data_IF_362738711676
#
_entry.id   IF_362738711676
#
_cell.length_a   1.000
_cell.length_b   1.000
_cell.length_c   1.000
_cell.angle_alpha   90.00
_cell.angle_beta   90.00
_cell.angle_gamma   90.00
#
_symmetry.space_group_name_H-M   'P 1'
#
loop_
_entity.id
_entity.type
_entity.pdbx_description
1 polymer ?
#
# COMPACT_ATOMS: atom_id res chain seq x y z
N UNK A 1 8.64 -37.05 25.78
CA UNK A 1 7.28 -35.81 25.62
C UNK A 1 8.31 -35.17 24.58
N UNK A 2 7.53 -34.96 23.33
CA UNK A 2 8.25 -34.59 21.95
C UNK A 2 8.02 -33.55 21.50
N UNK A 3 8.50 -32.25 21.92
CA UNK A 3 8.89 -31.33 21.37
C UNK A 3 8.51 -30.77 19.80
N UNK A 4 7.52 -29.71 19.79
CA UNK A 4 7.41 -29.78 17.96
C UNK A 4 8.46 -28.58 17.58
N UNK A 5 9.63 -29.24 17.36
CA UNK A 5 10.89 -28.79 16.52
C UNK A 5 10.62 -27.24 15.22
N UNK A 6 9.36 -26.87 14.67
CA UNK A 6 8.79 -26.76 13.26
C UNK A 6 8.79 -24.97 13.70
N UNK A 7 8.69 -24.50 14.70
CA UNK A 7 8.67 -22.96 14.74
C UNK A 7 9.94 -22.50 14.35
N UNK A 8 9.56 -21.77 13.37
CA UNK A 8 11.01 -20.14 13.22
C UNK A 8 11.08 -19.36 14.74
N UNK A 9 12.32 -19.04 15.22
CA UNK A 9 12.78 -18.47 16.36
C UNK A 9 12.46 -16.73 15.49
N UNK A 10 12.49 -15.92 16.11
CA UNK A 10 11.96 -14.50 16.27
C UNK A 10 13.05 -13.99 14.47
N UNK A 11 13.71 -14.41 14.20
CA UNK A 11 15.16 -14.20 13.59
C UNK A 11 15.63 -15.08 12.23
N UNK A 12 14.60 -16.34 12.67
CA UNK A 12 14.59 -17.71 11.62
C UNK A 12 14.12 -16.57 10.31
N UNK A 13 14.17 -16.87 9.12
CA UNK A 13 13.90 -16.22 7.82
C UNK A 13 12.43 -17.72 7.73
N UNK A 14 11.30 -16.94 7.49
CA UNK A 14 10.17 -17.57 7.36
C UNK A 14 9.96 -17.84 5.49
N UNK A 15 9.88 -19.09 4.87
CA UNK A 15 9.12 -18.84 3.67
C UNK A 15 7.87 -18.18 3.48
N UNK A 16 7.41 -16.88 2.69
CA UNK A 16 6.56 -16.91 2.29
C UNK A 16 5.24 -17.54 2.33
N UNK A 17 3.85 -17.26 2.28
CA UNK A 17 3.05 -17.78 1.93
C UNK A 17 3.59 -18.56 0.28
N UNK A 18 2.52 -19.82 0.12
CA UNK A 18 2.54 -20.66 -0.67
C UNK A 18 1.63 -20.33 -2.09
N UNK A 19 0.42 -19.57 -1.60
CA UNK A 19 -0.27 -18.58 -2.89
C UNK A 19 0.56 -17.48 -2.69
N UNK A 20 0.42 -17.03 -4.47
CA UNK A 20 1.62 -15.78 -4.70
C UNK A 20 -0.48 -14.90 -4.64
N UNK A 21 0.15 -13.60 -4.26
CA UNK A 21 -0.93 -12.46 -4.13
C UNK A 21 -1.77 -12.90 -5.18
N UNK A 22 -2.36 -12.64 -5.75
CA UNK A 22 -3.31 -12.70 -7.27
C UNK A 22 -2.47 -11.82 -7.95
N UNK A 23 -2.19 -12.08 -9.48
CA UNK A 23 -1.78 -11.17 -10.35
C UNK A 23 -2.00 -9.75 -10.53
N UNK A 24 -3.48 -9.83 -10.57
CA UNK A 24 -3.35 -8.46 -10.59
C UNK A 24 -3.38 -7.74 -8.89
N UNK A 25 -3.32 -8.13 -7.77
CA UNK A 25 -3.16 -7.94 -6.71
C UNK A 25 -1.92 -7.05 -6.42
N UNK A 26 -1.80 -5.78 -7.13
CA UNK A 26 -1.03 -5.04 -7.05
C UNK A 26 -0.54 -4.28 -5.67
N UNK A 27 0.71 -4.78 -5.26
CA UNK A 27 0.56 -3.75 -4.12
C UNK A 27 1.12 -2.30 -4.13
N UNK A 28 -0.21 -1.73 -4.44
CA UNK A 28 0.20 -0.42 -4.39
C UNK A 28 0.41 0.49 -3.62
N UNK A 29 1.35 0.39 -3.26
CA UNK A 29 2.42 1.26 -2.45
C UNK A 29 3.18 2.37 -2.97
N UNK A 30 3.79 3.64 -2.69
CA UNK A 30 4.32 4.29 -3.60
C UNK A 30 3.09 5.49 -3.85
N UNK A 31 3.58 6.40 -4.85
CA UNK A 31 2.44 7.09 -5.54
C UNK A 31 1.25 6.96 -6.17
N UNK A 32 1.53 5.17 -6.49
CA UNK A 32 0.34 4.82 -7.45
C UNK A 32 -0.50 4.32 -6.33
N UNK A 33 -0.19 4.02 -4.91
CA UNK A 33 -1.43 3.53 -3.57
C UNK A 33 -2.01 5.02 -3.87
N UNK A 34 -0.99 5.97 -3.99
CA UNK A 34 -1.88 7.11 -3.72
C UNK A 34 -3.23 7.74 -4.55
N UNK A 35 -3.12 7.67 -5.56
CA UNK A 35 -3.63 7.61 -6.92
C UNK A 35 -5.05 6.52 -6.84
N UNK A 36 -4.38 5.50 -6.55
CA UNK A 36 -5.52 4.31 -6.23
C UNK A 36 -6.31 4.74 -5.00
N UNK A 37 -5.92 5.73 -3.96
CA UNK A 37 -6.75 5.68 -2.63
C UNK A 37 -7.55 7.14 -2.89
N UNK A 38 -7.05 7.89 -4.02
CA UNK A 38 -7.58 8.92 -4.62
C UNK A 38 -9.07 9.40 -5.14
N UNK A 39 -9.38 7.64 -5.64
CA UNK A 39 -10.79 7.28 -6.39
C UNK A 39 -11.31 6.49 -5.14
N UNK A 40 -11.36 6.87 -4.40
CA UNK A 40 -11.98 5.91 -2.96
C UNK A 40 -13.45 6.89 -3.18
N UNK A 41 -14.56 6.31 -2.71
CA UNK A 41 -15.59 7.07 -2.38
C UNK A 41 -15.83 7.25 -0.92
N UNK A 42 -15.17 6.92 -0.60
CA UNK A 42 -14.73 7.29 1.32
C UNK A 42 -13.69 8.39 1.10
N UNK A 43 -14.59 9.64 1.92
CA UNK A 43 -14.06 10.78 1.82
C UNK A 43 -12.54 10.79 2.72
N UNK A 44 -12.38 9.92 3.76
CA UNK A 44 -11.38 10.17 4.83
C UNK A 44 -9.94 9.23 4.62
N UNK A 45 -10.50 8.25 3.20
CA UNK A 45 -9.37 7.89 2.41
C UNK A 45 -8.42 8.47 1.55
N UNK A 46 -9.85 9.47 1.22
CA UNK A 46 -8.88 10.89 0.18
C UNK A 46 -8.31 11.32 1.02
N UNK A 47 -8.87 12.22 1.95
CA UNK A 47 -8.01 12.65 2.58
C UNK A 47 -6.34 12.15 2.99
N UNK A 48 -6.65 11.11 3.51
CA UNK A 48 -5.23 10.63 3.46
C UNK A 48 -4.34 10.32 2.47
N UNK A 49 -5.24 10.49 1.50
CA UNK A 49 -4.30 9.79 -0.01
C UNK A 49 -3.76 11.61 0.08
N UNK A 50 -4.16 12.66 -0.20
CA UNK A 50 -3.81 13.99 -0.29
C UNK A 50 -2.43 13.96 0.75
N UNK A 51 -2.50 13.38 2.15
CA UNK A 51 -1.60 13.82 2.80
C UNK A 51 -0.26 12.61 2.25
N UNK A 52 -0.78 11.79 2.49
CA UNK A 52 0.06 11.13 1.69
C UNK A 52 0.77 11.60 -0.02
N UNK A 53 0.22 11.99 -0.82
CA UNK A 53 0.79 12.56 -1.81
C UNK A 53 2.39 13.60 -1.67
N UNK A 54 1.78 14.46 -0.30
CA UNK A 54 3.14 15.08 0.29
C UNK A 54 4.48 15.09 0.63
N UNK A 55 4.52 13.51 0.73
CA UNK A 55 5.73 12.99 0.69
C UNK A 55 6.30 12.60 -0.82
N UNK A 56 5.92 12.94 -1.88
CA UNK A 56 6.51 12.36 -3.66
C UNK A 56 6.86 13.69 -3.63
N UNK A 57 7.29 14.92 -3.35
CA UNK A 57 7.37 16.03 -3.46
C UNK A 57 6.65 16.27 -4.58
N UNK A 58 7.14 16.77 -6.03
CA UNK A 58 6.39 17.56 -6.82
C UNK A 58 5.64 16.43 -7.66
N UNK A 59 6.00 15.07 -8.19
CA UNK A 59 5.26 14.23 -8.31
C UNK A 59 3.93 13.97 -7.82
N UNK A 60 3.63 14.15 -6.20
CA UNK A 60 2.61 13.79 -5.36
C UNK A 60 2.34 15.06 -5.23
N UNK A 61 2.59 16.10 -5.72
CA UNK A 61 1.80 17.60 -5.90
C UNK A 61 0.96 17.93 -6.83
N UNK A 62 1.62 17.19 -7.98
CA UNK A 62 0.94 17.07 -9.69
C UNK A 62 -0.43 16.06 -9.35
N UNK A 63 -0.13 14.73 -8.56
CA UNK A 63 -1.19 14.04 -8.68
C UNK A 63 -2.74 14.53 -7.74
N UNK A 64 -2.11 15.61 -6.66
CA UNK A 64 -3.08 16.15 -5.57
C UNK A 64 -3.57 17.77 -6.68
N UNK A 65 -3.23 18.04 -7.38
CA UNK A 65 -3.87 18.84 -8.17
C UNK A 65 -4.61 18.65 -9.29
N UNK A 66 -4.12 17.09 -9.79
CA UNK A 66 -5.15 16.54 -10.97
C UNK A 66 -6.19 16.29 -10.64
N UNK A 67 -6.03 15.55 -9.27
CA UNK A 67 -7.14 15.32 -8.67
C UNK A 67 -8.49 16.47 -8.47
N UNK A 68 -7.71 17.49 -8.05
CA UNK A 68 -9.00 18.53 -7.72
C UNK A 68 -9.26 18.86 -8.69
N UNK A 69 -8.47 18.76 -9.87
CA UNK A 69 -9.29 19.80 -11.20
C UNK A 69 -10.29 18.94 -11.52
N UNK A 70 -10.39 18.09 -10.99
CA UNK A 70 -11.45 16.89 -11.69
C UNK A 70 -13.02 17.19 -11.20
N UNK A 71 -12.49 18.43 -10.61
CA UNK A 71 -13.95 18.65 -9.47
C UNK A 71 -14.10 20.21 -10.13
#
# INVERSE_FOLDING_TARGET
MTENRKQPREYDAVLGGKNPPPVDAAVLGGIEGVKMRLTSDNELVRIAAVENAMKYGEAGLEVAIAFFNKY
#
